data_IF_279408174328
#
_entry.id   IF_279408174328
#
_cell.length_a   1.000
_cell.length_b   1.000
_cell.length_c   1.000
_cell.angle_alpha   90.00
_cell.angle_beta   90.00
_cell.angle_gamma   90.00
#
_symmetry.space_group_name_H-M   'P 1'
#
loop_
_entity.id
_entity.type
_entity.pdbx_description
1 polymer ?
#
# COMPACT_ATOMS: atom_id res chain seq x y z
N UNK A 1 4.06 9.72 -22.22
CA UNK A 1 2.73 9.54 -22.65
C UNK A 1 2.45 10.18 -24.04
N UNK A 2 3.06 10.91 -24.88
CA UNK A 2 3.06 11.96 -26.12
C UNK A 2 2.50 11.27 -27.62
N UNK A 3 2.62 10.05 -27.13
CA UNK A 3 1.99 9.01 -28.84
C UNK A 3 0.37 8.79 -28.08
N UNK A 4 0.16 8.77 -27.02
CA UNK A 4 -1.15 8.09 -26.26
C UNK A 4 -2.39 9.05 -25.78
N UNK A 5 -3.15 9.28 -26.26
CA UNK A 5 -4.25 10.11 -25.48
C UNK A 5 -4.60 9.58 -24.52
N UNK A 6 -4.81 8.02 -23.74
CA UNK A 6 -5.25 7.87 -22.70
C UNK A 6 -3.85 6.57 -22.40
N UNK A 7 -3.63 6.39 -21.30
CA UNK A 7 -3.22 4.93 -20.80
C UNK A 7 -3.35 4.46 -19.59
N UNK A 8 -4.22 3.05 -19.83
CA UNK A 8 -4.86 2.02 -18.70
C UNK A 8 -3.96 1.03 -18.77
N UNK A 9 -3.55 1.03 -17.07
CA UNK A 9 -3.19 -0.64 -16.38
C UNK A 9 -4.23 -0.98 -16.08
N UNK A 10 -4.07 -2.24 -15.94
CA UNK A 10 -4.93 -3.13 -15.16
C UNK A 10 -4.74 -2.75 -13.57
N UNK A 11 -5.43 -3.52 -12.84
CA UNK A 11 -4.91 -2.89 -11.08
C UNK A 11 -4.06 -4.15 -10.75
N UNK A 12 -4.12 -5.90 -11.71
CA UNK A 12 -3.23 -6.86 -11.64
C UNK A 12 -2.46 -7.00 -13.40
N UNK A 13 -2.05 -6.62 -13.29
CA UNK A 13 -0.68 -6.60 -14.94
C UNK A 13 0.11 -7.49 -14.73
N UNK A 14 -0.36 -8.50 -13.94
CA UNK A 14 0.59 -10.04 -13.82
C UNK A 14 -0.09 -11.00 -14.38
N UNK A 15 0.65 -12.15 -14.15
CA UNK A 15 -0.04 -13.57 -14.19
C UNK A 15 -1.56 -13.67 -13.25
N UNK A 16 -1.21 -12.91 -12.13
CA UNK A 16 -2.35 -13.36 -11.17
C UNK A 16 -3.96 -12.73 -12.04
N UNK A 17 -3.86 -11.89 -12.84
CA UNK A 17 -4.81 -10.62 -13.36
C UNK A 17 -5.38 -11.90 -14.65
N UNK A 18 -4.66 -13.21 -15.37
CA UNK A 18 -4.84 -12.97 -16.33
C UNK A 18 -6.19 -14.05 -15.86
N UNK A 19 -6.04 -14.85 -14.27
CA UNK A 19 -7.41 -15.43 -14.40
C UNK A 19 -8.83 -14.90 -14.04
N UNK A 20 -8.17 -13.47 -13.54
CA UNK A 20 -9.56 -12.34 -13.34
C UNK A 20 -9.84 -12.04 -14.49
N UNK A 21 -9.32 -11.76 -15.53
CA UNK A 21 -9.76 -11.22 -16.80
C UNK A 21 -10.49 -12.35 -17.91
N UNK A 22 -9.84 -13.44 -17.63
CA UNK A 22 -10.74 -14.52 -18.01
C UNK A 22 -11.77 -14.83 -17.57
N UNK A 23 -12.22 -14.75 -16.19
CA UNK A 23 -13.71 -14.42 -15.35
C UNK A 23 -14.21 -13.57 -15.63
N UNK A 24 -13.55 -12.30 -15.96
CA UNK A 24 -14.50 -10.71 -15.96
C UNK A 24 -15.31 -11.13 -17.63
N UNK A 25 -14.11 -11.92 -19.06
CA UNK A 25 -14.83 -12.11 -20.49
C UNK A 25 -15.84 -13.35 -20.35
N UNK A 26 -15.92 -14.42 -19.46
CA UNK A 26 -16.73 -15.50 -19.12
C UNK A 26 -18.06 -14.56 -18.80
N UNK A 27 -17.99 -14.08 -17.79
CA UNK A 27 -19.31 -13.07 -17.29
C UNK A 27 -19.70 -12.27 -18.31
N UNK A 28 -19.02 -11.54 -18.91
CA UNK A 28 -19.74 -10.53 -19.75
C UNK A 28 -20.71 -11.79 -21.07
N UNK A 29 -19.31 -12.58 -21.41
CA UNK A 29 -20.18 -13.11 -22.55
C UNK A 29 -21.19 -13.98 -22.04
N UNK A 30 -21.35 -14.44 -21.02
CA UNK A 30 -22.85 -14.76 -19.84
C UNK A 30 -24.27 -14.22 -20.23
N UNK A 31 -23.36 -13.02 -19.60
CA UNK A 31 -24.53 -11.75 -19.23
C UNK A 31 -25.33 -10.62 -20.16
N UNK A 32 -24.29 -10.73 -21.24
CA UNK A 32 -24.37 -9.29 -22.11
C UNK A 32 -23.57 -8.08 -21.51
N UNK A 33 -22.93 -8.17 -20.46
CA UNK A 33 -23.02 -7.21 -19.75
C UNK A 33 -21.68 -6.79 -20.05
N UNK A 34 -20.86 -5.34 -21.05
CA UNK A 34 -19.43 -5.07 -20.95
C UNK A 34 -18.85 -4.52 -20.03
N UNK A 35 -19.73 -3.87 -18.72
CA UNK A 35 -18.36 -3.27 -17.64
C UNK A 35 -18.77 -4.13 -16.40
N UNK A 36 -17.95 -4.69 -15.72
CA UNK A 36 -17.83 -5.53 -14.22
C UNK A 36 -17.26 -4.38 -13.55
N UNK A 37 -17.89 -4.11 -12.14
CA UNK A 37 -17.52 -3.77 -10.84
C UNK A 37 -16.52 -4.40 -9.90
N UNK A 38 -15.63 -4.24 -9.95
CA UNK A 38 -14.63 -4.76 -9.52
C UNK A 38 -13.79 -4.43 -8.25
N UNK A 39 -13.17 -4.88 -7.26
CA UNK A 39 -12.09 -4.02 -6.34
C UNK A 39 -10.90 -4.84 -6.17
N UNK A 40 -9.55 -4.70 -5.76
CA UNK A 40 -8.82 -5.39 -5.53
C UNK A 40 -8.91 -5.90 -4.28
N UNK A 41 -10.00 -5.51 -3.78
CA UNK A 41 -9.99 -6.02 -2.23
C UNK A 41 -11.01 -7.61 -2.46
N UNK A 42 -9.99 -8.44 -2.31
CA UNK A 42 -10.86 -9.34 -2.66
C UNK A 42 -10.27 -10.76 -2.06
N UNK A 43 -9.12 -10.90 -1.40
CA UNK A 43 -9.17 -11.81 -0.43
C UNK A 43 -9.02 -11.96 0.92
N UNK A 44 -9.56 -12.77 1.90
CA UNK A 44 -9.73 -13.16 3.66
C UNK A 44 -9.66 -11.47 4.13
N UNK A 45 -10.91 -11.92 4.93
CA UNK A 45 -11.72 -10.69 5.89
C UNK A 45 -10.73 -10.70 6.87
N UNK A 46 -10.43 -9.75 7.96
CA UNK A 46 -9.70 -9.45 8.82
C UNK A 46 -10.48 -8.45 9.84
N UNK A 47 -11.42 -8.75 10.60
CA UNK A 47 -12.55 -8.06 10.80
C UNK A 47 -12.64 -7.30 12.71
N UNK A 48 -10.78 -7.54 12.86
CA UNK A 48 -10.24 -6.98 14.33
C UNK A 48 -10.39 -5.84 14.25
N UNK A 49 -11.36 -4.53 15.00
CA UNK A 49 -11.26 -3.12 14.92
C UNK A 49 -9.98 -2.57 15.71
N UNK A 50 -9.47 -1.97 14.33
CA UNK A 50 -7.90 -1.09 14.58
C UNK A 50 -8.46 0.13 15.32
N UNK A 51 -7.73 0.86 16.53
CA UNK A 51 -8.41 2.26 16.93
C UNK A 51 -6.96 2.88 15.70
N UNK A 52 -7.21 4.01 15.38
CA UNK A 52 -6.25 4.88 14.26
C UNK A 52 -5.13 5.47 15.23
N UNK A 53 -5.70 5.98 16.28
CA UNK A 53 -4.74 6.57 17.16
C UNK A 53 -3.94 5.87 17.98
N UNK A 54 -3.92 4.51 18.66
CA UNK A 54 -3.24 3.50 18.70
C UNK A 54 -1.95 3.07 18.30
N UNK A 55 -2.61 3.18 16.65
CA UNK A 55 -1.45 2.80 15.32
C UNK A 55 -0.29 3.85 15.11
N UNK A 56 -0.90 5.06 15.16
CA UNK A 56 -0.30 6.36 15.34
C UNK A 56 0.70 6.48 16.63
N UNK A 57 0.14 5.93 17.67
CA UNK A 57 1.01 6.22 19.17
C UNK A 57 2.28 5.53 18.69
N UNK A 58 1.79 3.90 18.60
CA UNK A 58 2.98 3.23 17.95
C UNK A 58 4.01 3.16 16.98
N UNK A 59 3.61 3.86 15.76
CA UNK A 59 4.25 4.56 15.22
C UNK A 59 5.15 5.49 15.43
N UNK A 60 4.50 6.68 16.13
CA UNK A 60 5.71 7.69 16.80
C UNK A 60 6.66 7.10 17.81
N UNK A 61 6.73 6.45 18.81
CA UNK A 61 7.44 5.75 19.60
C UNK A 61 8.27 4.58 18.71
N UNK A 62 7.92 3.60 17.74
CA UNK A 62 8.48 2.97 17.48
C UNK A 62 8.85 2.83 15.51
N UNK A 63 8.47 3.65 14.89
CA UNK A 63 8.62 3.83 13.89
C UNK A 63 8.38 3.43 12.66
N UNK A 64 7.54 1.88 13.09
CA UNK A 64 6.67 1.07 11.78
C UNK A 64 6.39 0.00 12.89
N UNK A 65 5.05 -0.14 11.98
CA UNK A 65 4.21 -1.42 12.41
C UNK A 65 3.20 -1.68 11.25
N UNK A 66 2.76 -3.12 11.15
CA UNK A 66 2.22 -3.82 10.23
C UNK A 66 0.55 -3.66 10.45
N UNK A 67 -0.40 -3.35 9.46
CA UNK A 67 -2.17 -3.31 9.24
C UNK A 67 -2.33 -4.41 8.22
N UNK A 68 -2.99 -5.70 9.31
CA UNK A 68 -4.04 -6.35 9.25
C UNK A 68 -5.16 -6.56 9.10
N UNK A 69 -6.20 -5.41 8.45
CA UNK A 69 -7.48 -5.24 8.59
C UNK A 69 -8.25 -5.55 7.29
N UNK A 70 -9.61 -5.46 7.50
CA UNK A 70 -10.70 -5.80 5.85
C UNK A 70 -9.92 -7.01 5.29
N UNK A 71 -10.44 -6.78 3.81
CA UNK A 71 -10.32 -7.95 3.34
C UNK A 71 -8.97 -7.64 2.78
N UNK A 72 -8.24 -9.07 2.47
CA UNK A 72 -6.44 -8.53 1.75
C UNK A 72 -6.67 -8.00 -0.12
N UNK A 73 -5.83 -7.61 0.08
CA UNK A 73 -5.24 -7.00 -1.75
C UNK A 73 -5.26 -8.24 -2.52
N UNK A 74 -5.84 -8.41 -3.90
CA UNK A 74 -6.06 -9.38 -4.79
C UNK A 74 -4.89 -8.88 -5.64
N UNK A 75 -3.58 -9.46 -5.81
CA UNK A 75 -2.34 -8.21 -6.62
C UNK A 75 -1.26 -8.06 -5.77
N UNK A 76 -0.28 -7.88 -6.91
CA UNK A 76 1.19 -7.60 -6.57
C UNK A 76 1.49 -7.03 -5.01
N UNK A 77 0.65 -5.42 -5.16
CA UNK A 77 0.56 -4.61 -3.85
C UNK A 77 -0.08 -4.52 -2.44
N UNK A 78 0.49 -4.16 -1.75
CA UNK A 78 -0.45 -3.91 -0.44
C UNK A 78 -0.85 -2.59 -0.37
N UNK A 79 -1.53 -2.03 -0.53
CA UNK A 79 -2.79 -0.94 -0.89
C UNK A 79 -3.03 -0.41 0.74
N UNK A 80 -2.74 -1.08 1.74
CA UNK A 80 -3.59 -0.63 3.14
C UNK A 80 -3.86 -1.93 4.16
N UNK A 81 -4.09 -2.91 3.52
CA UNK A 81 -5.17 -3.62 4.27
C UNK A 81 -4.14 -4.82 4.85
N UNK A 82 -2.93 -5.25 3.96
CA UNK A 82 -1.87 -5.99 4.38
C UNK A 82 -0.68 -5.35 4.49
N UNK A 83 -0.14 -4.78 5.35
CA UNK A 83 0.37 -3.04 5.10
C UNK A 83 1.76 -3.48 6.10
N UNK A 84 2.97 -3.39 5.52
CA UNK A 84 4.30 -3.17 6.57
C UNK A 84 4.32 -1.52 6.26
N UNK A 85 3.79 -0.50 7.22
CA UNK A 85 4.44 0.70 7.11
C UNK A 85 5.12 1.27 7.94
N UNK A 86 5.49 2.39 7.66
CA UNK A 86 6.57 3.48 8.59
C UNK A 86 6.26 4.92 8.59
N UNK A 87 7.36 5.55 8.99
CA UNK A 87 7.22 6.97 9.81
C UNK A 87 8.68 7.48 8.51
N UNK A 88 8.28 8.76 7.68
CA UNK A 88 8.67 8.73 6.36
C UNK A 88 9.88 9.84 7.00
N UNK A 89 9.71 10.27 8.09
CA UNK A 89 10.55 11.77 8.59
C UNK A 89 11.68 10.90 9.02
N UNK A 90 12.11 9.62 8.98
CA UNK A 90 13.30 9.52 10.06
C UNK A 90 13.86 7.79 8.87
N UNK A 91 15.03 8.14 8.41
CA UNK A 91 15.77 7.09 8.06
C UNK A 91 15.98 5.65 8.67
N UNK A 92 14.49 4.94 7.97
CA UNK A 92 14.17 3.83 7.90
C UNK A 92 14.51 2.91 7.11
N UNK A 93 14.62 2.96 6.03
CA UNK A 93 14.72 2.01 4.69
C UNK A 93 15.45 1.35 5.33
N UNK A 94 16.98 0.91 6.25
CA UNK A 94 17.39 -0.35 6.02
C UNK A 94 17.05 -1.30 7.22
N UNK A 95 15.99 -0.36 8.10
CA UNK A 95 15.26 -1.32 9.13
C UNK A 95 14.14 -1.96 8.54
N UNK A 96 13.28 -1.48 7.74
CA UNK A 96 12.01 -2.17 6.65
C UNK A 96 12.80 -3.01 6.03
N UNK A 97 13.50 -2.77 4.92
CA UNK A 97 14.51 -3.53 4.85
C UNK A 97 15.54 -5.01 5.06
N UNK A 98 15.80 -5.02 6.70
CA UNK A 98 15.99 -5.80 7.36
C UNK A 98 14.83 -6.57 7.88
N UNK A 99 13.93 -6.52 8.24
CA UNK A 99 12.79 -6.72 8.51
C UNK A 99 12.61 -7.61 7.64
N UNK A 100 12.02 -7.27 6.36
CA UNK A 100 11.26 -8.24 4.85
C UNK A 100 12.73 -9.29 4.51
N UNK A 101 13.96 -9.00 5.16
CA UNK A 101 14.85 -9.79 4.47
C UNK A 101 15.41 -9.54 3.23
N UNK A 102 15.52 -8.30 2.79
CA UNK A 102 15.89 -7.81 1.36
C UNK A 102 16.82 -7.47 1.36
N UNK A 103 17.25 -7.10 -0.02
CA UNK A 103 18.62 -6.34 -0.59
C UNK A 103 18.05 -4.82 0.69
N UNK A 104 19.32 -3.96 0.87
CA UNK A 104 19.20 -2.52 1.97
C UNK A 104 18.58 -1.47 0.55
N UNK A 105 19.16 -1.51 -0.38
CA UNK A 105 18.68 -0.40 -1.82
C UNK A 105 17.94 -0.82 -2.31
N UNK A 106 16.61 -1.88 -2.03
CA UNK A 106 15.72 -1.38 -2.57
C UNK A 106 14.49 -0.53 -1.85
N UNK A 107 13.88 0.73 -2.89
CA UNK A 107 13.19 1.46 -2.02
C UNK A 107 11.57 1.05 -2.00
N UNK A 108 11.30 2.03 -1.21
CA UNK A 108 9.87 1.96 -0.70
C UNK A 108 9.11 2.87 -1.80
N UNK A 109 7.50 2.49 -1.06
CA UNK A 109 6.78 3.53 -1.74
C UNK A 109 5.92 4.41 -0.58
N UNK A 110 5.46 5.86 -0.82
CA UNK A 110 4.81 6.52 -0.50
C UNK A 110 3.05 5.74 -0.42
N UNK A 111 2.55 6.22 0.45
CA UNK A 111 0.84 6.10 0.65
C UNK A 111 0.62 7.45 1.07
N UNK A 112 0.37 8.45 -0.04
CA UNK A 112 -0.15 9.76 0.69
C UNK A 112 -1.74 9.98 0.55
N UNK A 113 -2.11 10.79 1.05
CA UNK A 113 -4.07 11.38 1.16
C UNK A 113 -3.59 11.98 0.05
N UNK A 114 -4.62 11.88 -0.61
CA UNK A 114 -5.39 12.36 -2.38
C UNK A 114 -5.32 13.75 -2.26
N UNK A 115 -6.04 14.50 -1.15
CA UNK A 115 -5.48 16.12 -1.44
C UNK A 115 -4.43 17.06 -1.15
N UNK A 116 -3.18 15.95 -0.67
CA UNK A 116 -1.84 16.53 -0.68
C UNK A 116 -0.77 15.57 -1.85
N UNK A 117 -1.37 15.01 -2.69
CA UNK A 117 -0.41 14.26 -3.79
C UNK A 117 0.50 15.08 -4.45
N UNK A 118 -0.51 16.17 -5.13
CA UNK A 118 -0.16 17.40 -5.89
C UNK A 118 0.77 18.34 -5.23
N UNK A 119 1.10 18.64 -4.13
CA UNK A 119 2.07 19.18 -3.40
C UNK A 119 3.25 18.48 -3.49
N UNK A 120 3.34 17.40 -3.12
CA UNK A 120 4.66 16.34 -2.58
C UNK A 120 4.81 15.45 -4.41
N UNK A 121 4.70 15.58 -5.08
CA UNK A 121 4.90 14.34 -5.75
C UNK A 121 4.29 15.38 -7.57
N UNK A 122 5.27 15.04 -8.59
CA UNK A 122 4.58 15.62 -9.51
C UNK A 122 5.13 14.19 -10.89
N UNK A 123 3.75 14.37 -11.94
CA UNK A 123 3.62 12.98 -12.61
C UNK A 123 2.34 12.26 -12.33
N UNK A 124 2.43 11.51 -12.86
CA UNK A 124 1.12 9.93 -13.01
C UNK A 124 1.24 9.55 -11.78
N UNK A 125 0.22 9.28 -11.07
CA UNK A 125 0.07 8.56 -9.64
C UNK A 125 -1.70 7.95 -9.88
N UNK A 126 -1.77 6.65 -9.01
CA UNK A 126 -2.48 6.36 -8.74
C UNK A 126 -2.92 5.31 -7.48
N UNK A 127 -4.36 4.70 -6.79
CA UNK A 127 -4.41 4.31 -5.89
C UNK A 127 -3.45 3.26 -5.91
N UNK A 128 -3.06 2.56 -7.17
CA UNK A 128 -2.23 0.81 -7.11
C UNK A 128 -1.18 1.03 -7.46
N UNK A 129 0.23 2.18 -7.15
CA UNK A 129 1.21 2.22 -7.16
C UNK A 129 1.27 1.81 -8.58
N UNK A 130 1.15 2.13 -9.95
CA UNK A 130 1.38 1.63 -10.94
C UNK A 130 2.26 2.22 -11.62
N UNK A 131 2.15 3.51 -11.27
CA UNK A 131 2.90 5.21 -12.16
C UNK A 131 4.27 5.54 -11.00
N UNK A 132 5.30 6.12 -11.52
CA UNK A 132 6.67 6.79 -11.08
C UNK A 132 6.24 8.34 -11.20
N UNK A 133 6.42 8.87 -10.29
CA UNK A 133 6.05 10.31 -10.00
C UNK A 133 7.79 11.25 -9.59
N UNK A 134 7.46 12.35 -9.83
CA UNK A 134 8.67 13.01 -9.32
C UNK A 134 8.77 13.37 -7.98
N UNK A 135 9.88 12.98 -7.15
CA UNK A 135 9.65 14.10 -5.20
C UNK A 135 9.52 14.96 -5.52
N UNK A 136 9.10 16.01 -4.53
CA UNK A 136 9.01 17.78 -5.16
C UNK A 136 9.79 17.73 -3.59
N UNK A 137 9.82 17.27 -2.44
CA UNK A 137 10.56 17.17 -0.99
C UNK A 137 10.96 15.73 -0.83
N UNK A 138 12.03 16.31 -0.43
CA UNK A 138 13.22 14.88 0.16
C UNK A 138 12.63 14.16 1.32
N UNK A 139 12.20 13.10 1.00
CA UNK A 139 11.73 11.91 2.20
C UNK A 139 12.31 10.87 1.96
N UNK A 140 13.59 10.33 2.14
CA UNK A 140 14.93 9.66 1.64
C UNK A 140 14.31 8.15 1.61
N UNK A 141 13.23 7.86 2.65
CA UNK A 141 12.75 6.03 2.58
C UNK A 141 12.17 6.02 1.56
N UNK A 142 11.24 6.64 1.04
CA UNK A 142 10.00 6.77 -0.21
C UNK A 142 11.02 7.58 -1.51
N UNK A 143 11.67 7.78 -1.52
CA UNK A 143 12.51 8.70 -2.88
C UNK A 143 13.55 7.45 -3.08
N UNK A 144 13.56 7.45 -4.35
CA UNK A 144 13.81 6.72 -5.29
C UNK A 144 15.44 7.48 -5.19
N UNK A 145 17.08 6.64 -5.92
CA UNK A 145 17.80 7.13 -6.23
C UNK A 145 17.86 8.56 -7.56
N UNK A 146 16.87 8.72 -8.06
CA UNK A 146 16.97 9.39 -8.96
C UNK A 146 15.75 10.37 -8.92
N UNK A 147 15.15 10.35 -7.89
CA UNK A 147 14.53 11.43 -7.17
C UNK A 147 13.13 10.97 -7.52
N UNK A 148 12.56 9.88 -7.91
CA UNK A 148 11.44 9.09 -8.39
C UNK A 148 10.76 8.82 -7.09
N UNK A 149 9.47 8.71 -7.16
CA UNK A 149 8.48 7.45 -6.20
C UNK A 149 7.69 7.10 -6.78
N UNK A 150 7.17 5.91 -6.12
CA UNK A 150 6.66 5.01 -7.07
C UNK A 150 5.05 5.01 -5.55
N UNK A 151 3.76 6.63 -5.97
CA UNK A 151 3.09 6.79 -5.33
C UNK A 151 1.74 5.96 -5.54
N UNK A 152 1.02 5.59 -3.72
CA UNK A 152 -0.27 5.52 -3.82
C UNK A 152 -0.67 6.49 -3.72
N UNK A 153 -2.30 6.65 -4.12
CA UNK A 153 -3.00 7.85 -3.36
C UNK A 153 -3.90 6.76 -2.74
N UNK A 154 -4.17 7.54 -1.71
CA UNK A 154 -5.42 7.31 -0.85
C UNK A 154 -6.76 8.30 -0.45
N UNK A 155 -7.44 7.44 -1.49
CA UNK A 155 -8.62 8.75 -2.18
C UNK A 155 -9.73 9.06 -1.11
N UNK A 156 -9.97 10.51 -0.88
CA UNK A 156 -10.56 10.87 -0.02
C UNK A 156 -11.92 9.91 0.52
N UNK A 157 -12.50 9.62 -0.57
CA UNK A 157 -13.90 8.82 -0.50
C UNK A 157 -13.73 7.44 0.26
N UNK A 158 -12.43 7.38 0.33
CA UNK A 158 -11.87 5.90 0.81
C UNK A 158 -12.21 5.43 2.98
N UNK A 159 -12.94 4.83 2.98
CA UNK A 159 -13.33 4.64 4.40
C UNK A 159 -12.72 3.60 5.16
N UNK A 160 -11.35 3.18 4.60
CA UNK A 160 -10.53 2.06 5.21
C UNK A 160 -9.32 2.59 6.69
N UNK A 161 -9.37 1.98 7.31
CA UNK A 161 -8.31 2.17 8.33
C UNK A 161 -7.40 2.64 7.82
N UNK A 162 -6.92 2.26 7.15
CA UNK A 162 -5.54 2.71 6.62
C UNK A 162 -5.44 4.24 5.90
N UNK A 163 -6.61 4.74 5.61
CA UNK A 163 -6.97 6.12 5.43
C UNK A 163 -6.83 7.03 6.61
N UNK A 164 -7.79 6.90 7.96
CA UNK A 164 -7.99 6.75 9.41
C UNK A 164 -6.48 7.50 9.51
N UNK A 165 -5.79 5.89 9.63
CA UNK A 165 -4.29 6.02 10.63
C UNK A 165 -3.48 6.93 9.73
N UNK A 166 -3.48 7.62 8.03
CA UNK A 166 -2.43 8.47 7.82
C UNK A 166 -3.45 10.06 7.98
N UNK A 167 -4.65 9.83 7.96
CA UNK A 167 -5.18 11.22 8.63
C UNK A 167 -5.05 11.97 9.81
N UNK A 168 -4.75 10.18 11.04
CA UNK A 168 -4.58 11.15 12.34
C UNK A 168 -2.94 10.97 12.55
N UNK A 169 -2.00 10.42 11.97
CA UNK A 169 -0.42 10.66 11.56
C UNK A 169 -0.60 11.84 11.18
N UNK A 170 -1.23 12.70 9.89
CA UNK A 170 -0.64 14.24 9.09
C UNK A 170 -1.82 14.88 10.62
N UNK A 171 -2.65 14.94 11.46
CA UNK A 171 -2.81 15.78 12.13
C UNK A 171 -2.28 15.82 13.39
N UNK A 172 -1.06 14.48 13.80
CA UNK A 172 0.08 14.87 14.95
C UNK A 172 1.35 15.35 14.51
N UNK A 173 1.89 15.50 13.05
CA UNK A 173 2.94 15.07 12.20
C UNK A 173 2.71 16.63 11.35
N UNK A 174 2.10 16.77 10.70
CA UNK A 174 1.97 17.55 9.85
C UNK A 174 2.06 16.94 8.48
N UNK A 175 2.43 15.47 8.15
CA UNK A 175 3.17 15.07 6.82
C UNK A 175 2.17 13.62 6.75
N UNK A 176 1.77 14.22 5.59
CA UNK A 176 0.10 13.64 4.96
C UNK A 176 0.54 12.20 4.37
N UNK A 177 1.46 11.66 4.71
CA UNK A 177 2.26 10.07 3.90
C UNK A 177 2.96 9.22 4.95
N UNK A 178 2.55 8.25 4.74
CA UNK A 178 3.55 6.79 5.12
C UNK A 178 4.27 5.82 4.18
N UNK A 179 5.19 5.16 4.47
CA UNK A 179 6.11 4.52 3.87
C UNK A 179 4.93 3.03 4.15
N UNK A 180 5.20 2.61 2.77
CA UNK A 180 3.94 1.39 2.55
C UNK A 180 4.66 0.14 1.80
N UNK A 181 4.38 -1.12 2.24
CA UNK A 181 4.69 -2.07 1.59
C UNK A 181 4.32 -2.85 2.30
N UNK A 182 4.40 -4.22 1.56
CA UNK A 182 3.61 -5.63 1.46
C UNK A 182 4.18 -6.23 3.04
N UNK A 183 3.00 -6.38 3.78
CA UNK A 183 3.11 -7.64 5.24
C UNK A 183 3.67 -9.04 5.18
N UNK A 184 4.75 -8.78 4.41
CA UNK A 184 5.73 -10.35 4.11
C UNK A 184 7.07 -9.84 4.11
N UNK A 185 7.66 -11.32 4.03
CA UNK A 185 9.26 -11.19 4.38
C UNK A 185 9.64 -11.82 2.60
N UNK A 186 10.48 -11.92 2.11
CA UNK A 186 11.35 -12.52 1.22
C UNK A 186 10.74 -14.10 0.83
N UNK A 187 10.38 -14.29 -0.16
CA UNK A 187 9.88 -15.58 -0.75
C UNK A 187 9.29 -16.20 0.40
N UNK A 188 7.89 -15.23 0.88
CA UNK A 188 6.77 -15.78 1.70
C UNK A 188 5.68 -15.41 1.06
N UNK A 189 4.80 -15.43 0.84
CA UNK A 189 3.26 -14.38 0.73
C UNK A 189 2.98 -13.39 1.80
N UNK A 190 1.96 -12.74 0.93
CA UNK A 190 1.32 -11.24 2.24
C UNK A 190 0.69 -12.19 2.92
N UNK A 191 0.58 -12.15 4.74
CA UNK A 191 -0.45 -12.36 5.70
C UNK A 191 -1.59 -12.09 4.98
N UNK A 192 -2.30 -13.48 5.49
CA UNK A 192 -3.98 -13.64 4.53
C UNK A 192 -4.59 -13.25 5.51
N UNK A 193 -4.78 -14.27 6.78
CA UNK A 193 -6.00 -14.53 7.68
C UNK A 193 -5.30 -13.93 9.14
N UNK A 194 -6.25 -13.70 10.30
CA UNK A 194 -6.04 -13.33 11.23
C UNK A 194 -4.85 -14.85 11.99
N UNK A 195 -4.50 -16.18 11.83
CA UNK A 195 -3.87 -16.90 12.06
C UNK A 195 -2.39 -16.58 11.61
N UNK A 196 -2.38 -16.30 9.95
CA UNK A 196 -0.79 -15.84 9.95
C UNK A 196 -0.60 -14.04 10.57
N UNK A 197 -1.58 -13.37 10.62
CA UNK A 197 -0.79 -12.28 11.18
C UNK A 197 -0.48 -12.29 12.90
N UNK A 198 -1.36 -13.14 13.98
CA UNK A 198 -0.57 -13.56 14.76
C UNK A 198 0.59 -14.39 14.73
N UNK A 199 1.00 -15.29 13.59
CA UNK A 199 2.23 -16.08 13.55
C UNK A 199 3.37 -14.99 12.82
N UNK A 200 2.84 -14.00 12.38
CA UNK A 200 3.94 -12.90 11.69
C UNK A 200 4.52 -11.92 13.28
N UNK A 201 3.89 -11.65 13.24
CA UNK A 201 4.13 -11.07 14.56
C UNK A 201 5.06 -11.36 15.87
N UNK A 202 4.46 -12.52 16.24
CA UNK A 202 5.13 -13.43 16.72
C UNK A 202 7.00 -13.71 16.52
N UNK A 203 6.69 -13.69 15.51
CA UNK A 203 8.15 -14.70 14.46
C UNK A 203 9.07 -13.30 14.36
N UNK A 204 8.73 -12.65 14.09
CA UNK A 204 9.18 -11.33 13.54
C UNK A 204 9.44 -9.96 14.55
N UNK A 205 8.67 -10.14 15.74
CA UNK A 205 8.54 -9.00 16.65
C UNK A 205 8.38 -8.20 16.21
N UNK A 206 7.40 -7.63 15.58
CA UNK A 206 7.07 -6.29 15.20
C UNK A 206 5.43 -6.01 15.34
N UNK A 207 4.94 -5.20 15.85
CA UNK A 207 3.40 -5.02 16.11
C UNK A 207 2.61 -5.32 14.87
N UNK A 208 1.54 -5.87 15.00
CA UNK A 208 0.72 -6.00 13.47
C UNK A 208 -1.03 -5.44 14.53
N UNK A 209 -1.49 -4.55 13.98
CA UNK A 209 -2.76 -3.79 14.27
C UNK A 209 -3.67 -4.89 13.18
#
# INVERSE_FOLDING_TARGET
FELFDEVHIAVSPTDAGSGLGTAARSWAKATGKDKLIWSPYAGYNIDTPINPSAVVDHLLEHRYCGIANGRAEFGPRALGNRSLIADVRYDIQDTVNTIKRRQKYRPFAPAILEEFADEYFDGPMNEYMQFTSWAKHDYAPVTHVDGSARVQIVKKDCESVFRKVIEEYYERTGVPMLLNTSLNIRGRPMVNDEHDRELWEQKYDVKVF
#
